data_IF_625829538991
#
_entry.id   IF_625829538991
#
_cell.length_a   1.000
_cell.length_b   1.000
_cell.length_c   1.000
_cell.angle_alpha   90.00
_cell.angle_beta   90.00
_cell.angle_gamma   90.00
#
_symmetry.space_group_name_H-M   'P 1'
#
loop_
_entity.id
_entity.type
_entity.pdbx_description
1 polymer ?
#
# COMPACT_ATOMS: atom_id res chain seq x y z
N UNK A 1 14.83 -13.99 -17.62
CA UNK A 1 14.66 -12.97 -17.40
C UNK A 1 14.82 -12.37 -16.06
N UNK A 2 15.29 -11.69 -15.27
CA UNK A 2 15.24 -11.48 -13.63
C UNK A 2 14.32 -9.74 -13.73
N UNK A 3 13.60 -10.34 -13.21
CA UNK A 3 12.02 -9.02 -12.88
C UNK A 3 12.53 -8.32 -11.23
N UNK A 4 13.10 -7.26 -10.94
CA UNK A 4 12.86 -6.76 -10.12
C UNK A 4 11.76 -5.67 -9.15
N UNK A 5 11.60 -5.82 -8.11
CA UNK A 5 10.47 -5.13 -7.24
C UNK A 5 10.88 -3.95 -6.88
N UNK A 6 11.22 -2.76 -7.00
CA UNK A 6 11.42 -1.06 -6.59
C UNK A 6 10.01 -0.50 -5.36
N UNK A 7 10.98 -0.06 -4.35
CA UNK A 7 10.27 0.15 -3.45
C UNK A 7 9.98 2.31 -3.47
N UNK A 8 9.47 2.94 -3.36
CA UNK A 8 9.26 3.83 -3.57
C UNK A 8 8.00 5.18 -2.65
N UNK A 9 8.40 6.44 -1.83
CA UNK A 9 7.50 7.17 -1.78
C UNK A 9 6.52 8.03 -2.79
N UNK A 10 7.28 8.16 -4.28
CA UNK A 10 7.20 9.08 -5.01
C UNK A 10 7.01 8.05 -6.30
N UNK A 11 5.79 8.33 -7.13
CA UNK A 11 5.43 7.97 -7.84
C UNK A 11 4.68 9.59 -8.41
N UNK A 12 5.42 9.35 -10.48
CA UNK A 12 5.01 10.28 -11.41
C UNK A 12 4.11 10.53 -12.16
N UNK A 13 2.98 11.87 -12.71
CA UNK A 13 1.81 11.54 -13.04
C UNK A 13 1.70 10.48 -13.88
N UNK A 14 2.56 10.05 -14.52
CA UNK A 14 2.72 9.23 -15.71
C UNK A 14 1.83 7.61 -15.70
N UNK A 15 2.10 7.62 -14.08
CA UNK A 15 1.62 5.95 -13.59
C UNK A 15 -0.23 6.42 -12.82
N UNK A 16 -0.85 7.36 -13.15
CA UNK A 16 -2.51 7.80 -12.74
C UNK A 16 -3.12 6.45 -13.10
N UNK A 17 -3.26 5.92 -14.88
CA UNK A 17 -4.37 4.88 -14.61
C UNK A 17 -3.80 3.55 -14.12
N UNK A 18 -2.46 3.46 -13.36
CA UNK A 18 -2.10 2.30 -13.33
C UNK A 18 -2.30 2.21 -11.54
N UNK A 19 -2.58 3.24 -11.12
CA UNK A 19 -3.04 3.89 -9.59
C UNK A 19 -3.95 3.50 -9.55
N UNK A 20 -4.81 4.27 -10.05
CA UNK A 20 -6.44 4.03 -10.22
C UNK A 20 -6.83 2.60 -10.48
N UNK A 21 -6.22 1.96 -10.86
CA UNK A 21 -7.00 0.23 -11.59
C UNK A 21 -6.49 -0.33 -10.05
N UNK A 22 -5.44 -0.23 -9.49
CA UNK A 22 -5.29 -1.19 -8.37
C UNK A 22 -5.81 -0.49 -7.23
N UNK A 23 -6.19 1.17 -7.20
CA UNK A 23 -6.88 1.59 -5.36
C UNK A 23 -8.26 1.53 -6.23
N UNK A 24 -9.16 1.66 -7.34
CA UNK A 24 -10.64 1.49 -7.62
C UNK A 24 -11.05 0.59 -8.64
N UNK A 25 -10.49 -0.63 -9.17
CA UNK A 25 -10.29 -1.49 -10.13
C UNK A 25 -9.83 -2.67 -9.85
N UNK A 26 -9.74 -2.88 -9.28
CA UNK A 26 -8.34 -4.27 -8.77
C UNK A 26 -9.31 -5.29 -8.24
N UNK A 27 -9.55 -6.52 -8.87
CA UNK A 27 -10.37 -7.70 -8.53
C UNK A 27 -10.40 -8.11 -7.52
N UNK A 28 -9.34 -7.99 -6.66
CA UNK A 28 -8.97 -8.74 -5.42
C UNK A 28 -8.95 -8.15 -4.02
N UNK A 29 -9.89 -6.55 -4.65
CA UNK A 29 -10.75 -5.80 -3.81
C UNK A 29 -12.39 -6.38 -3.39
N UNK A 30 -12.83 -7.79 -4.24
CA UNK A 30 -13.69 -7.80 -3.76
C UNK A 30 -13.78 -8.54 -2.48
N UNK A 31 -12.12 -9.08 -2.11
CA UNK A 31 -12.22 -9.36 -0.47
C UNK A 31 -11.82 -8.78 0.46
N UNK A 32 -11.94 -7.37 -0.32
CA UNK A 32 -12.13 -6.34 1.26
C UNK A 32 -13.29 -5.52 1.45
N UNK A 33 -14.53 -6.07 0.41
CA UNK A 33 -15.30 -5.14 0.22
C UNK A 33 -16.86 -5.19 1.41
N UNK A 34 -16.33 -6.32 2.04
CA UNK A 34 -17.46 -6.26 3.48
C UNK A 34 -16.63 -5.21 4.49
N UNK A 35 -15.47 -4.79 3.93
CA UNK A 35 -14.77 -3.61 5.19
C UNK A 35 -14.79 -2.41 4.79
N UNK A 36 -14.73 -2.00 3.51
CA UNK A 36 -14.93 -0.35 2.45
C UNK A 36 -15.75 0.45 3.76
N UNK A 37 -17.07 0.05 3.79
CA UNK A 37 -18.02 1.34 4.67
C UNK A 37 -17.36 1.41 5.67
N UNK A 38 -16.94 0.72 6.67
CA UNK A 38 -15.90 1.05 7.94
C UNK A 38 -14.48 1.79 7.65
N UNK A 39 -13.79 1.24 6.83
CA UNK A 39 -12.55 2.30 6.27
C UNK A 39 -13.11 3.43 6.27
N UNK A 40 -14.43 4.01 5.24
CA UNK A 40 -14.56 5.17 4.35
C UNK A 40 -15.50 5.78 5.44
N UNK A 41 -16.06 5.12 6.59
CA UNK A 41 -16.54 6.25 7.67
C UNK A 41 -15.23 6.18 8.84
N UNK A 42 -14.39 5.99 8.59
CA UNK A 42 -12.96 5.92 10.06
C UNK A 42 -12.24 7.03 9.18
N UNK A 43 -11.83 6.54 7.90
CA UNK A 43 -11.10 7.33 7.08
C UNK A 43 -10.91 8.53 5.88
N UNK A 44 -12.30 8.40 5.55
CA UNK A 44 -13.38 8.71 4.50
C UNK A 44 -12.90 8.18 3.18
N UNK A 45 -13.36 8.55 1.98
CA UNK A 45 -12.89 8.93 0.68
C UNK A 45 -11.42 8.73 0.50
N UNK A 46 -11.12 7.84 -0.38
CA UNK A 46 -9.80 7.76 -1.22
C UNK A 46 -9.69 8.50 -1.83
N UNK A 47 -8.99 9.71 -2.65
CA UNK A 47 -8.45 10.19 -3.82
C UNK A 47 -7.30 10.16 -4.47
N UNK A 48 -7.14 10.10 -5.45
CA UNK A 48 -5.57 10.60 -6.22
C UNK A 48 -5.80 12.03 -6.54
N UNK A 49 -4.73 12.54 -6.03
CA UNK A 49 -4.26 13.70 -6.38
C UNK A 49 -2.89 14.34 -7.14
N UNK A 50 -2.95 15.00 -8.19
CA UNK A 50 -1.12 15.09 -8.48
C UNK A 50 -0.56 16.17 -7.42
N UNK A 51 0.27 16.79 -7.10
CA UNK A 51 1.46 17.16 -6.05
C UNK A 51 2.52 17.75 -6.50
N UNK A 52 2.37 18.85 -7.12
CA UNK A 52 4.05 19.24 -7.88
C UNK A 52 4.12 18.11 -8.95
N UNK A 53 5.63 17.57 -8.74
CA UNK A 53 5.55 16.92 -9.86
C UNK A 53 5.51 14.86 -9.69
N UNK A 54 4.31 14.86 -8.39
CA UNK A 54 3.90 13.44 -7.84
C UNK A 54 2.70 13.11 -7.97
N UNK A 55 2.36 11.80 -7.73
CA UNK A 55 0.66 11.42 -7.65
C UNK A 55 0.77 11.23 -6.25
N UNK A 56 -0.08 11.33 -5.12
CA UNK A 56 -0.49 11.49 -3.75
C UNK A 56 -1.79 10.82 -3.85
N UNK A 57 -1.70 9.81 -2.46
CA UNK A 57 -3.10 9.32 -2.54
C UNK A 57 -3.91 9.95 -0.92
N UNK A 58 -4.65 10.64 -1.24
CA UNK A 58 -5.59 11.68 0.05
C UNK A 58 -6.30 10.64 0.56
N UNK A 59 -6.87 11.02 1.99
CA UNK A 59 -7.95 10.55 2.56
C UNK A 59 -8.92 11.61 3.06
N UNK A 60 -9.93 11.97 3.11
CA UNK A 60 -10.89 13.23 2.77
C UNK A 60 -10.54 13.23 4.86
N UNK A 61 -10.52 11.89 6.11
CA UNK A 61 -9.32 12.31 6.91
C UNK A 61 -8.21 12.86 7.27
N UNK A 62 -8.11 13.50 8.35
CA UNK A 62 -6.82 13.84 8.78
C UNK A 62 -6.14 13.06 9.86
N UNK A 63 -5.15 12.79 10.43
CA UNK A 63 -3.82 13.38 9.03
C UNK A 63 -3.47 12.63 7.74
N UNK A 64 -3.02 13.68 6.60
CA UNK A 64 -3.27 13.04 5.65
C UNK A 64 -2.07 11.95 5.71
N UNK A 65 -2.61 10.71 4.90
CA UNK A 65 -1.57 9.75 4.80
C UNK A 65 -0.41 9.43 4.05
N UNK A 66 0.46 8.61 4.55
CA UNK A 66 1.66 8.19 3.56
C UNK A 66 1.12 7.14 2.52
N UNK A 67 2.18 7.06 1.15
CA UNK A 67 2.07 5.76 0.42
C UNK A 67 3.06 5.64 -0.24
N UNK A 68 3.23 4.03 -0.21
CA UNK A 68 4.69 3.49 -0.66
C UNK A 68 4.24 2.60 -1.89
N UNK A 69 4.73 2.79 -2.64
CA UNK A 69 4.38 2.13 -3.78
C UNK A 69 5.28 0.58 -4.14
N UNK A 70 5.15 0.15 -5.17
CA UNK A 70 5.97 -1.21 -5.60
C UNK A 70 5.85 -1.02 -7.30
N UNK A 71 7.04 -1.30 -7.81
CA UNK A 71 7.07 -1.16 -9.21
C UNK A 71 7.87 -2.41 -9.50
N UNK A 72 7.40 -2.75 -10.40
CA UNK A 72 8.41 -4.27 -11.51
C UNK A 72 8.83 -3.46 -12.22
N UNK A 73 10.43 -3.64 -12.54
CA UNK A 73 11.47 -3.19 -13.48
C UNK A 73 12.12 -4.74 -14.35
N UNK A 74 11.55 -4.60 -15.06
CA UNK A 74 12.32 -5.16 -16.16
C UNK A 74 12.47 -4.57 -17.70
N UNK A 75 13.68 -5.19 -18.10
CA UNK A 75 14.33 -4.48 -19.17
C UNK A 75 13.86 -3.28 -19.86
N UNK A 76 14.57 -1.93 -18.52
CA UNK A 76 14.20 -0.69 -18.79
C UNK A 76 12.74 -0.35 -18.67
N UNK A 77 11.75 -1.14 -18.52
CA UNK A 77 10.39 -0.98 -17.94
C UNK A 77 10.07 -0.90 -16.69
N UNK A 78 9.14 -0.06 -16.55
CA UNK A 78 8.83 -0.22 -14.73
C UNK A 78 7.30 0.37 -15.04
N UNK A 79 6.71 -0.99 -14.09
CA UNK A 79 4.95 -1.43 -14.12
C UNK A 79 4.84 -1.06 -12.54
N UNK A 80 4.12 -0.40 -12.11
CA UNK A 80 2.84 -0.11 -11.11
C UNK A 80 2.59 -1.56 -10.60
N UNK A 81 3.13 -2.17 -9.67
CA UNK A 81 2.25 -3.85 -9.28
C UNK A 81 1.72 -3.48 -7.77
N UNK A 82 2.34 -2.42 -7.08
CA UNK A 82 1.71 -2.62 -5.98
C UNK A 82 1.39 -1.10 -5.28
N UNK A 83 0.50 -1.00 -4.26
CA UNK A 83 0.37 0.45 -3.44
C UNK A 83 -0.06 -0.09 -1.91
N UNK A 84 0.63 0.69 -1.03
CA UNK A 84 0.15 0.51 -0.04
C UNK A 84 -0.19 2.04 0.87
N UNK A 85 -1.32 2.66 1.05
CA UNK A 85 -1.36 3.98 1.75
C UNK A 85 -1.42 3.38 3.66
N UNK A 86 -0.68 4.46 4.37
CA UNK A 86 -1.15 4.13 5.86
C UNK A 86 -0.30 5.43 6.37
N UNK A 87 -1.12 5.42 7.73
CA UNK A 87 -0.93 6.91 8.48
C UNK A 87 0.01 6.38 10.00
N UNK A 88 -0.17 7.62 10.68
CA UNK A 88 0.35 7.66 12.26
C UNK A 88 -0.61 7.66 13.08
N UNK A 89 -1.02 6.88 13.68
CA UNK A 89 -2.11 7.18 14.79
C UNK A 89 -1.44 6.62 16.17
N UNK A 90 -0.62 8.00 16.47
CA UNK A 90 -0.06 7.71 18.03
C UNK A 90 1.46 7.43 17.99
N UNK A 91 1.57 5.98 18.19
CA UNK A 91 2.87 5.31 18.27
C UNK A 91 2.84 4.21 17.54
N UNK A 92 1.66 4.05 16.26
CA UNK A 92 1.62 2.97 15.19
C UNK A 92 1.78 3.48 14.06
N UNK A 93 1.62 2.82 13.21
CA UNK A 93 1.55 3.07 11.47
C UNK A 93 0.34 2.09 10.83
N UNK A 94 -0.70 3.00 10.93
CA UNK A 94 -1.92 1.95 10.81
C UNK A 94 -2.09 2.08 8.67
N UNK A 95 -1.58 0.33 8.49
CA UNK A 95 -1.86 0.21 6.86
C UNK A 95 -3.51 0.22 6.62
N UNK A 96 -4.04 1.48 6.36
CA UNK A 96 -5.65 1.19 5.58
C UNK A 96 -5.97 0.70 4.45
N UNK A 97 -5.07 0.82 3.27
CA UNK A 97 -4.71 0.28 1.78
C UNK A 97 -3.93 -0.68 1.82
N UNK A 98 -3.79 -1.59 1.18
CA UNK A 98 -2.77 -2.29 0.35
C UNK A 98 -3.66 -2.91 -0.92
N UNK A 99 -2.97 -2.92 -1.64
CA UNK A 99 -3.52 -3.57 -2.90
C UNK A 99 -2.19 -3.47 -3.70
N UNK A 100 -2.44 -5.23 -4.79
CA UNK A 100 -1.38 -5.20 -5.24
C UNK A 100 -2.13 -5.77 -6.69
N UNK A 101 -1.28 -5.92 -7.63
CA UNK A 101 -1.87 -5.92 -9.07
C UNK A 101 -2.35 -8.16 -8.77
N UNK A 102 -2.79 -8.24 -9.74
CA UNK A 102 -3.56 -10.14 -9.56
C UNK A 102 -2.16 -11.00 -9.77
N UNK A 103 -1.42 -10.57 -10.29
CA UNK A 103 -0.25 -11.40 -11.12
C UNK A 103 0.88 -11.42 -10.33
N UNK A 104 0.83 -10.44 -9.11
CA UNK A 104 1.66 -10.32 -7.93
C UNK A 104 0.70 -10.70 -6.45
N UNK A 105 -0.52 -11.04 -6.76
CA UNK A 105 -1.29 -11.52 -5.16
C UNK A 105 -0.58 -12.73 -4.69
N UNK A 106 -0.21 -13.43 -5.71
CA UNK A 106 0.01 -14.63 -4.77
C UNK A 106 1.73 -14.99 -5.00
N UNK A 107 2.02 -16.54 -3.86
CA UNK A 107 3.43 -16.62 -4.28
C UNK A 107 3.78 -17.61 -5.94
N UNK A 108 4.55 -17.21 -6.23
CA UNK A 108 4.88 -17.17 -7.92
C UNK A 108 5.65 -18.72 -7.47
N UNK A 109 5.71 -19.39 -8.92
CA UNK A 109 5.98 -20.68 -8.56
C UNK A 109 7.67 -21.13 -8.30
N UNK A 110 8.18 -20.03 -8.25
CA UNK A 110 10.12 -19.92 -7.33
C UNK A 110 9.96 -20.01 -6.01
N UNK A 111 8.47 -20.44 -5.34
CA UNK A 111 8.96 -20.06 -3.90
C UNK A 111 9.05 -18.79 -3.43
N UNK A 112 9.13 -17.42 -4.11
CA UNK A 112 9.27 -16.13 -3.88
C UNK A 112 7.62 -15.64 -2.60
N UNK A 113 8.19 -15.23 -1.40
CA UNK A 113 7.57 -14.35 -0.67
C UNK A 113 6.19 -13.71 -1.57
N UNK A 114 5.07 -13.72 -1.16
CA UNK A 114 4.25 -13.07 -1.78
C UNK A 114 4.31 -11.29 -1.76
N UNK A 115 4.00 -10.31 -2.61
CA UNK A 115 4.29 -8.89 -2.74
C UNK A 115 3.56 -8.52 -1.23
N UNK A 116 2.62 -8.88 -1.03
CA UNK A 116 1.91 -8.01 -0.14
C UNK A 116 2.79 -7.97 1.41
N UNK A 117 3.46 -9.14 1.39
CA UNK A 117 4.23 -9.85 2.61
C UNK A 117 5.56 -8.63 2.91
N UNK A 118 6.68 -8.70 1.07
CA UNK A 118 7.60 -7.71 0.87
C UNK A 118 7.24 -5.95 1.51
N UNK A 119 6.15 -5.56 0.76
CA UNK A 119 5.49 -4.38 1.34
C UNK A 119 5.39 -4.10 2.65
N UNK A 120 4.61 -5.14 3.70
CA UNK A 120 4.58 -4.84 4.82
C UNK A 120 5.93 -5.14 5.65
N UNK A 121 7.17 -5.60 4.96
CA UNK A 121 8.07 -5.80 5.29
C UNK A 121 8.76 -4.71 5.46
N UNK A 122 8.76 -3.71 4.50
CA UNK A 122 9.00 -2.61 4.47
C UNK A 122 8.81 -1.82 4.79
N UNK A 123 6.96 -1.25 5.10
CA UNK A 123 6.71 -0.84 6.48
C UNK A 123 7.14 -0.58 7.44
N UNK A 124 7.73 -1.76 7.86
CA UNK A 124 8.11 -2.28 9.05
C UNK A 124 9.74 -1.46 9.49
N UNK A 125 10.26 -1.54 8.36
CA UNK A 125 11.96 -1.25 8.50
C UNK A 125 11.21 0.42 8.33
N UNK A 126 10.41 1.09 7.85
CA UNK A 126 10.12 2.41 7.91
C UNK A 126 9.43 2.64 9.38
N UNK A 127 8.93 1.86 9.90
CA UNK A 127 8.57 2.24 11.23
C UNK A 127 9.49 2.40 12.29
N UNK A 128 10.35 1.31 12.59
CA UNK A 128 11.70 1.40 12.56
C UNK A 128 12.72 2.55 13.01
N UNK A 129 12.62 3.34 11.82
CA UNK A 129 13.03 4.35 11.53
C UNK A 129 12.76 6.02 12.21
N UNK A 130 11.64 5.61 12.27
CA UNK A 130 10.43 6.89 12.34
C UNK A 130 10.55 6.68 14.14
N UNK A 131 10.76 7.91 14.67
CA UNK A 131 10.84 7.99 16.07
C UNK A 131 9.50 7.85 16.71
N UNK A 132 9.11 7.26 17.84
CA UNK A 132 8.33 6.60 18.59
C UNK A 132 7.16 6.36 18.30
N UNK A 133 7.16 5.46 17.27
CA UNK A 133 6.30 4.13 16.31
C UNK A 133 7.23 3.05 16.99
N UNK A 134 5.96 2.18 17.39
CA UNK A 134 6.16 0.93 18.20
C UNK A 134 5.80 -0.17 17.64
N UNK A 135 4.69 0.00 16.56
CA UNK A 135 3.75 -1.05 16.11
C UNK A 135 3.42 -0.77 14.74
N UNK A 136 3.16 -1.34 14.17
CA UNK A 136 2.15 -1.62 12.42
C UNK A 136 1.05 -2.34 12.99
N UNK A 137 -0.11 -1.78 12.43
CA UNK A 137 -1.51 -2.38 12.74
C UNK A 137 -1.90 -2.36 11.06
N UNK A 138 -1.76 -3.50 10.72
CA UNK A 138 -2.77 -4.10 9.63
C UNK A 138 -4.45 -4.29 9.83
N UNK A 139 -5.28 -3.85 8.77
CA UNK A 139 -6.32 -3.58 8.65
C UNK A 139 -6.70 -5.08 6.84
N UNK A 140 -6.61 -5.91 7.24
CA UNK A 140 -6.93 -6.86 6.71
C UNK A 140 -7.95 -7.15 5.84
N UNK A 141 -8.57 -7.78 4.90
CA UNK A 141 -9.81 -7.36 4.46
C UNK A 141 -11.03 -8.02 4.83
N UNK A 142 -10.57 -8.62 5.86
CA UNK A 142 -11.58 -9.12 6.88
C UNK A 142 -11.39 -8.29 8.59
N UNK A 143 -11.77 -7.09 8.96
CA UNK A 143 -11.38 -6.20 9.37
C UNK A 143 -10.83 -6.91 10.79
N UNK A 144 -9.61 -7.61 10.48
CA UNK A 144 -9.25 -8.27 12.29
C UNK A 144 -8.21 -7.26 12.01
N UNK A 145 -8.17 -6.24 13.00
CA UNK A 145 -6.93 -5.46 13.60
C UNK A 145 -5.57 -7.07 14.11
N UNK A 146 -4.83 -6.51 12.96
CA UNK A 146 -3.32 -7.35 13.55
C UNK A 146 -2.40 -6.54 13.62
N UNK A 147 -1.90 -6.24 15.07
CA UNK A 147 -1.23 -5.23 15.64
C UNK A 147 0.35 -6.08 15.32
N UNK A 148 1.21 -5.57 15.09
CA UNK A 148 2.59 -6.30 14.75
C UNK A 148 3.63 -5.77 15.45
N UNK A 149 4.55 -5.73 16.62
CA UNK A 149 5.48 -5.15 17.30
C UNK A 149 6.61 -4.87 16.39
N UNK A 150 6.91 -3.49 16.40
CA UNK A 150 8.20 -2.95 16.18
C UNK A 150 9.30 -3.71 16.88
N UNK A 151 10.08 -4.67 16.00
CA UNK A 151 11.15 -5.05 16.82
C UNK A 151 12.58 -4.59 16.75
#
# INVERSE_FOLDING_TARGET
>A
MIEMILFTSILRPDYTEELERLLFFNQNQDKVQSDLPLLIQRYGMAHIKVTGDCLRVLLDSSPQPQTLYALARSDGFERLVGVTVYLREGDTLSLVIAAVCEDYAGTRTNGEEPLVRKMVGVLRDVARRVKGINSVTLFPGTLREKQVLVG
#
